data_IF_384305080630
#
_entry.id   IF_384305080630
#
_cell.length_a   1.000
_cell.length_b   1.000
_cell.length_c   1.000
_cell.angle_alpha   90.00
_cell.angle_beta   90.00
_cell.angle_gamma   90.00
#
_symmetry.space_group_name_H-M   'P 1'
#
loop_
_entity.id
_entity.type
_entity.pdbx_description
1 polymer ?
#
# COMPACT_ATOMS: atom_id res chain seq x y z
N UNK A 1 -13.41 -35.22 44.45
CA UNK A 1 -14.48 -34.75 43.57
C UNK A 1 -13.73 -33.25 42.89
N UNK A 2 -13.18 -32.93 42.12
CA UNK A 2 -13.57 -31.96 41.21
C UNK A 2 -14.16 -31.65 40.34
N UNK A 3 -14.74 -30.46 40.15
CA UNK A 3 -15.46 -30.38 38.82
C UNK A 3 -15.18 -29.48 37.93
N UNK A 4 -14.68 -29.72 37.39
CA UNK A 4 -13.95 -28.61 35.71
C UNK A 4 -15.67 -28.03 35.83
N UNK A 5 -15.41 -26.65 35.80
CA UNK A 5 -15.77 -25.94 34.56
C UNK A 5 -15.04 -25.79 33.19
N UNK A 6 -15.93 -26.55 32.38
CA UNK A 6 -15.41 -25.84 30.94
C UNK A 6 -16.65 -25.64 30.08
N UNK A 7 -16.62 -24.17 30.22
CA UNK A 7 -17.23 -23.18 29.01
C UNK A 7 -17.42 -23.57 27.75
N UNK A 8 -18.66 -23.72 26.87
CA UNK A 8 -18.67 -23.90 25.74
C UNK A 8 -17.59 -23.03 24.57
N UNK A 9 -17.39 -23.35 23.84
CA UNK A 9 -16.58 -22.89 22.70
C UNK A 9 -17.95 -22.71 21.98
N UNK A 10 -17.69 -21.53 21.88
CA UNK A 10 -18.36 -20.66 20.82
C UNK A 10 -17.59 -20.51 19.60
N UNK A 11 -17.74 -21.66 18.25
CA UNK A 11 -17.58 -21.79 17.23
C UNK A 11 -17.67 -20.52 16.59
N UNK A 12 -17.22 -19.65 16.09
CA UNK A 12 -16.80 -18.61 15.10
C UNK A 12 -17.10 -18.80 13.70
N UNK A 13 -18.90 -18.92 13.63
CA UNK A 13 -19.53 -19.14 12.43
C UNK A 13 -19.22 -17.89 11.62
N UNK A 14 -18.06 -17.88 11.40
CA UNK A 14 -17.18 -16.90 9.87
C UNK A 14 -18.42 -17.14 8.84
N UNK A 15 -19.44 -16.34 8.35
CA UNK A 15 -20.59 -16.45 7.45
C UNK A 15 -19.69 -16.30 5.87
N UNK A 16 -19.05 -17.59 5.51
CA UNK A 16 -17.93 -17.39 4.39
C UNK A 16 -18.67 -16.66 3.40
N UNK A 17 -20.04 -16.63 3.10
CA UNK A 17 -20.77 -15.76 1.84
C UNK A 17 -20.22 -14.31 1.74
N UNK A 18 -19.43 -13.92 2.43
CA UNK A 18 -18.80 -12.24 2.31
C UNK A 18 -17.24 -11.73 2.46
N UNK A 19 -16.47 -13.06 2.03
CA UNK A 19 -14.94 -12.72 1.63
C UNK A 19 -14.51 -11.54 1.04
N UNK A 20 -15.61 -10.92 0.13
CA UNK A 20 -14.82 -9.78 -0.31
C UNK A 20 -16.70 -8.61 -0.33
N UNK A 21 -16.03 -7.44 0.10
CA UNK A 21 -17.10 -6.32 -0.20
C UNK A 21 -18.25 -5.98 -1.67
N UNK A 22 -19.34 -6.10 -1.41
CA UNK A 22 -20.09 -6.11 -2.54
C UNK A 22 -19.72 -4.72 -4.03
N UNK A 23 -19.55 -3.80 -3.63
CA UNK A 23 -19.15 -2.77 -4.55
C UNK A 23 -18.02 -2.97 -5.17
N UNK A 24 -17.01 -4.02 -4.82
CA UNK A 24 -16.05 -4.32 -5.56
C UNK A 24 -15.86 -6.00 -6.25
N UNK A 25 -16.54 -6.44 -5.47
CA UNK A 25 -16.63 -8.18 -6.37
C UNK A 25 -16.93 -8.25 -7.45
N UNK A 26 -17.68 -7.66 -8.40
CA UNK A 26 -18.15 -7.56 -9.66
C UNK A 26 -16.24 -7.10 -10.27
N UNK A 27 -15.23 -6.17 -10.12
CA UNK A 27 -14.37 -6.29 -10.74
C UNK A 27 -13.19 -7.13 -10.11
N UNK A 28 -12.71 -7.38 -8.83
CA UNK A 28 -12.03 -8.50 -8.55
C UNK A 28 -12.61 -9.75 -9.15
N UNK A 29 -13.83 -10.10 -9.64
CA UNK A 29 -14.45 -10.95 -10.09
C UNK A 29 -14.04 -11.46 -11.28
N UNK A 30 -14.10 -10.35 -11.85
CA UNK A 30 -13.13 -10.69 -13.41
C UNK A 30 -12.15 -10.08 -13.81
N UNK A 31 -11.23 -9.21 -12.93
CA UNK A 31 -9.61 -9.78 -12.95
C UNK A 31 -9.20 -11.47 -12.45
N UNK A 32 -10.01 -11.84 -11.78
CA UNK A 32 -9.42 -13.79 -11.79
C UNK A 32 -10.06 -14.39 -12.42
N UNK A 33 -11.08 -13.60 -13.53
CA UNK A 33 -11.95 -14.86 -14.60
C UNK A 33 -10.16 -14.43 -15.51
N UNK A 34 -10.33 -13.12 -15.67
CA UNK A 34 -9.18 -13.19 -16.84
C UNK A 34 -7.64 -13.83 -16.82
N UNK A 35 -7.29 -13.72 -15.90
CA UNK A 35 -5.89 -14.61 -15.17
C UNK A 35 -6.40 -16.31 -15.88
N UNK A 36 -8.04 -16.96 -15.10
CA UNK A 36 -8.06 -18.12 -15.66
C UNK A 36 -8.11 -18.43 -16.94
N UNK A 37 -9.20 -17.23 -17.80
CA UNK A 37 -9.44 -17.94 -18.69
C UNK A 37 -8.61 -17.43 -19.56
N UNK A 38 -8.83 -16.03 -20.08
CA UNK A 38 -7.71 -15.28 -20.66
C UNK A 38 -6.16 -15.03 -20.65
N UNK A 39 -5.48 -15.22 -19.96
CA UNK A 39 -4.12 -15.65 -19.28
C UNK A 39 -3.80 -16.84 -19.20
N UNK A 40 -4.62 -17.78 -19.10
CA UNK A 40 -4.53 -19.17 -19.77
C UNK A 40 -4.24 -19.67 -18.60
N UNK A 41 -4.07 -19.39 -17.40
CA UNK A 41 -4.14 -19.66 -15.57
C UNK A 41 -5.23 -21.35 -15.88
N UNK A 42 -6.09 -21.55 -16.45
CA UNK A 42 -7.25 -22.74 -16.39
C UNK A 42 -6.50 -23.63 -15.96
N UNK A 43 -5.58 -24.33 -16.30
CA UNK A 43 -4.61 -25.50 -16.32
C UNK A 43 -3.68 -25.80 -14.86
N UNK A 44 -4.01 -24.61 -14.09
CA UNK A 44 -3.36 -24.74 -12.90
C UNK A 44 -4.67 -24.16 -11.65
N UNK A 45 -5.61 -23.46 -11.79
CA UNK A 45 -6.95 -23.61 -11.37
C UNK A 45 -8.22 -24.85 -11.14
N UNK A 46 -7.75 -25.68 -12.58
CA UNK A 46 -8.33 -26.92 -12.43
C UNK A 46 -7.30 -27.93 -13.00
N UNK A 47 -6.79 -28.68 -12.69
CA UNK A 47 -5.62 -29.57 -12.64
C UNK A 47 -6.18 -30.79 -13.80
N UNK A 48 -5.08 -32.02 -13.94
CA UNK A 48 -6.06 -32.74 -15.13
C UNK A 48 -6.55 -33.73 -14.20
N UNK A 49 -6.93 -34.19 -12.67
CA UNK A 49 -7.52 -34.98 -12.05
C UNK A 49 -9.06 -34.33 -11.76
N UNK A 50 -9.04 -32.79 -12.59
CA UNK A 50 -10.39 -32.44 -12.46
C UNK A 50 -10.38 -31.77 -11.04
N UNK A 51 -9.21 -31.71 -10.59
CA UNK A 51 -9.27 -30.44 -8.95
C UNK A 51 -8.80 -29.38 -8.83
N UNK A 52 -9.31 -28.48 -8.33
CA UNK A 52 -9.31 -27.25 -7.82
C UNK A 52 -8.17 -27.23 -7.13
N UNK A 53 -7.28 -26.26 -7.77
CA UNK A 53 -6.21 -25.87 -6.59
C UNK A 53 -7.01 -25.01 -4.99
N UNK A 54 -7.71 -24.30 -6.02
CA UNK A 54 -8.02 -23.09 -4.51
C UNK A 54 -9.65 -23.59 -4.72
N UNK A 55 -10.32 -24.66 -3.87
CA UNK A 55 -11.83 -24.49 -3.78
C UNK A 55 -12.46 -23.55 -3.07
N UNK A 56 -12.31 -22.78 -2.66
CA UNK A 56 -13.14 -21.46 -1.64
C UNK A 56 -12.77 -19.82 -3.51
N UNK A 57 -11.70 -20.32 -3.90
CA UNK A 57 -12.32 -19.63 -5.37
C UNK A 57 -13.21 -20.12 -6.21
N UNK A 58 -13.09 -21.56 -6.48
CA UNK A 58 -14.22 -22.10 -7.29
C UNK A 58 -15.56 -22.00 -6.67
N UNK A 59 -15.90 -22.07 -5.19
CA UNK A 59 -16.86 -21.78 -4.50
C UNK A 59 -17.20 -20.30 -4.91
N UNK A 60 -16.43 -19.25 -4.75
CA UNK A 60 -16.64 -17.86 -4.96
C UNK A 60 -16.90 -17.67 -6.38
N UNK A 61 -16.36 -18.82 -7.30
CA UNK A 61 -16.48 -18.39 -9.21
C UNK A 61 -18.41 -19.22 -9.13
N UNK A 62 -18.95 -19.56 -8.31
CA UNK A 62 -20.19 -20.34 -8.37
C UNK A 62 -19.48 -21.89 -9.18
N UNK A 63 -19.05 -22.69 -8.82
CA UNK A 63 -18.64 -23.10 -9.03
C UNK A 63 -18.79 -24.32 -8.13
N UNK A 64 -19.24 -23.97 -6.97
CA UNK A 64 -19.65 -24.72 -5.56
C UNK A 64 -20.25 -26.42 -5.95
N UNK A 65 -21.12 -26.53 -6.72
CA UNK A 65 -21.71 -28.01 -7.02
C UNK A 65 -20.06 -28.44 -7.63
N UNK A 66 -19.00 -28.40 -8.14
CA UNK A 66 -18.27 -29.41 -8.78
C UNK A 66 -17.11 -29.35 -7.59
N UNK A 67 -16.90 -28.69 -6.67
CA UNK A 67 -16.64 -28.61 -5.02
C UNK A 67 -16.92 -30.02 -4.58
N UNK A 68 -17.84 -30.09 -4.66
CA UNK A 68 -18.49 -31.48 -3.31
C UNK A 68 -19.14 -32.34 -4.21
N UNK A 69 -18.48 -32.54 -5.74
CA UNK A 69 -18.95 -34.02 -6.27
C UNK A 69 -17.46 -35.12 -6.02
N UNK A 70 -17.33 -36.23 -5.99
CA UNK A 70 -16.05 -37.24 -5.98
C UNK A 70 -15.51 -36.85 -6.96
N UNK A 71 -13.96 -36.25 -7.20
CA UNK A 71 -12.94 -36.56 -8.32
C UNK A 71 -13.36 -37.07 -9.52
N UNK A 72 -14.14 -37.86 -9.75
CA UNK A 72 -13.91 -39.05 -10.61
C UNK A 72 -15.58 -38.28 -11.84
N UNK A 73 -16.14 -37.67 -11.19
CA UNK A 73 -17.51 -37.21 -11.77
C UNK A 73 -18.04 -35.93 -12.73
N UNK A 74 -16.63 -35.27 -12.80
CA UNK A 74 -17.11 -34.02 -13.93
C UNK A 74 -15.93 -33.86 -14.86
N UNK A 75 -16.19 -33.31 -15.92
CA UNK A 75 -15.71 -33.22 -17.11
C UNK A 75 -14.91 -32.00 -16.84
N UNK A 76 -13.91 -31.02 -16.42
CA UNK A 76 -13.55 -29.76 -16.32
C UNK A 76 -13.72 -28.51 -17.34
N UNK A 77 -14.42 -28.93 -18.93
CA UNK A 77 -14.90 -28.48 -19.54
C UNK A 77 -16.27 -27.71 -19.68
N UNK A 78 -16.75 -28.47 -18.44
CA UNK A 78 -18.22 -27.89 -18.26
C UNK A 78 -18.44 -26.43 -17.20
N UNK A 79 -17.55 -26.57 -16.14
CA UNK A 79 -16.86 -25.31 -15.37
C UNK A 79 -16.61 -24.10 -16.46
N UNK A 80 -15.34 -24.64 -17.54
CA UNK A 80 -14.60 -23.65 -17.71
C UNK A 80 -15.61 -23.00 -18.90
N UNK A 81 -16.75 -23.44 -19.29
CA UNK A 81 -17.80 -23.12 -20.01
C UNK A 81 -18.57 -21.98 -19.57
N UNK A 82 -18.80 -22.25 -18.23
CA UNK A 82 -19.20 -21.12 -17.03
C UNK A 82 -18.41 -20.19 -16.64
N UNK A 83 -17.37 -20.18 -16.41
CA UNK A 83 -16.34 -19.28 -16.41
C UNK A 83 -15.87 -18.51 -17.55
N UNK A 84 -16.06 -18.70 -19.04
CA UNK A 84 -16.49 -18.17 -20.04
C UNK A 84 -17.55 -17.20 -20.25
N UNK A 85 -18.50 -17.89 -19.95
CA UNK A 85 -19.79 -16.83 -20.19
C UNK A 85 -19.95 -16.23 -18.93
N UNK A 86 -19.49 -16.35 -17.94
CA UNK A 86 -19.49 -15.35 -16.49
C UNK A 86 -18.50 -14.05 -17.20
N UNK A 87 -17.34 -14.60 -17.61
CA UNK A 87 -16.13 -13.30 -17.81
C UNK A 87 -16.82 -12.43 -19.14
N UNK A 88 -18.02 -13.04 -20.19
CA UNK A 88 -18.42 -12.39 -21.52
C UNK A 88 -19.66 -11.62 -20.75
N UNK A 89 -19.82 -12.24 -19.81
CA UNK A 89 -21.15 -11.12 -19.47
C UNK A 89 -20.92 -9.83 -18.59
N UNK A 90 -19.34 -10.26 -17.48
CA UNK A 90 -18.93 -9.25 -16.79
C UNK A 90 -17.96 -7.95 -17.96
N UNK A 91 -17.96 -8.55 -18.59
CA UNK A 91 -16.47 -8.02 -19.77
C UNK A 91 -18.07 -6.57 -20.84
N UNK A 92 -19.49 -7.21 -20.87
CA UNK A 92 -20.37 -5.89 -21.12
C UNK A 92 -20.91 -5.10 -19.67
N UNK A 93 -20.29 -5.37 -18.75
CA UNK A 93 -20.90 -4.79 -17.91
C UNK A 93 -19.97 -3.45 -17.22
N UNK A 94 -18.68 -3.43 -17.44
CA UNK A 94 -17.38 -2.82 -17.63
C UNK A 94 -17.91 -1.21 -18.05
N UNK A 95 -17.49 -0.35 -17.05
CA UNK A 95 -16.03 -0.23 -16.30
C UNK A 95 -17.19 -0.64 -14.98
N UNK A 96 -15.95 -1.34 -14.33
CA UNK A 96 -16.53 -1.72 -12.76
C UNK A 96 -16.40 -0.79 -12.21
N UNK A 97 -17.19 -0.07 -10.91
CA UNK A 97 -16.78 0.93 -9.97
C UNK A 97 -15.92 0.47 -9.15
N UNK A 98 -15.37 1.55 -8.12
CA UNK A 98 -14.34 1.07 -6.93
C UNK A 98 -15.61 1.17 -5.42
N UNK A 99 -14.96 0.71 -4.37
CA UNK A 99 -15.15 1.67 -3.15
C UNK A 99 -15.02 2.87 -3.43
N UNK A 100 -16.36 3.76 -2.99
CA UNK A 100 -16.66 5.10 -3.18
C UNK A 100 -15.64 5.78 -2.18
N UNK A 101 -15.45 5.16 -0.50
CA UNK A 101 -14.48 5.74 -0.15
C UNK A 101 -12.52 4.93 -0.14
N UNK A 102 -12.27 3.61 -1.06
CA UNK A 102 -10.93 3.80 -1.63
C UNK A 102 -11.01 4.50 -2.73
N UNK A 103 -11.76 4.74 -3.58
CA UNK A 103 -11.47 6.42 -4.37
C UNK A 103 -11.34 7.45 -4.34
N UNK A 104 -12.46 7.55 -3.43
CA UNK A 104 -12.24 9.14 -2.42
C UNK A 104 -10.62 9.18 -1.89
N UNK A 105 -10.10 8.78 -1.03
CA UNK A 105 -8.87 8.23 -0.83
C UNK A 105 -8.11 8.69 -1.51
N UNK A 106 -7.58 7.72 -2.93
CA UNK A 106 -7.22 8.14 -3.34
C UNK A 106 -6.90 9.21 -4.47
N UNK A 107 -8.15 9.98 -4.75
CA UNK A 107 -8.40 11.49 -5.14
C UNK A 107 -8.06 12.30 -4.15
N UNK A 108 -7.82 11.59 -2.89
CA UNK A 108 -7.18 12.74 -1.71
C UNK A 108 -5.57 12.83 -1.96
N UNK A 109 -4.99 11.65 -2.04
CA UNK A 109 -3.91 11.49 -2.07
C UNK A 109 -3.38 11.78 -3.59
N UNK A 110 -4.11 11.99 -5.02
CA UNK A 110 -3.82 12.07 -6.35
C UNK A 110 -3.84 13.52 -6.12
N UNK A 111 -4.33 14.48 -5.61
CA UNK A 111 -4.32 15.64 -5.26
C UNK A 111 -2.72 16.19 -4.52
N UNK A 112 -2.03 15.66 -3.78
CA UNK A 112 -0.79 16.05 -3.26
C UNK A 112 0.45 15.39 -4.12
N UNK A 113 0.09 14.81 -5.03
CA UNK A 113 0.99 13.72 -5.40
C UNK A 113 1.27 13.94 -7.06
N UNK A 114 -0.02 14.41 -7.89
CA UNK A 114 -0.25 14.43 -9.10
C UNK A 114 -0.40 12.79 -9.65
N UNK A 115 -0.96 12.06 -9.27
CA UNK A 115 -1.12 10.82 -9.54
C UNK A 115 -1.67 10.54 -10.90
N UNK A 116 -1.32 10.10 -11.88
CA UNK A 116 -2.28 10.33 -13.50
C UNK A 116 -3.45 9.18 -13.27
N UNK A 117 -3.86 8.60 -14.37
CA UNK A 117 -4.99 7.98 -14.11
C UNK A 117 -4.56 6.85 -14.16
N UNK A 118 -3.79 6.03 -14.61
CA UNK A 118 -3.16 4.52 -14.81
C UNK A 118 -2.21 3.93 -13.56
N UNK A 119 -1.91 5.39 -12.91
CA UNK A 119 -1.29 5.04 -11.70
C UNK A 119 -2.11 5.21 -10.79
N UNK A 120 -3.43 5.84 -10.52
CA UNK A 120 -4.41 5.91 -9.74
C UNK A 120 -5.25 4.27 -9.66
N UNK A 121 -5.53 3.73 -11.12
CA UNK A 121 -5.76 2.55 -11.35
C UNK A 121 -4.78 1.19 -10.78
N UNK A 122 -3.35 1.62 -11.22
CA UNK A 122 -2.40 0.24 -10.42
C UNK A 122 -2.40 0.69 -8.90
N UNK A 123 -2.28 1.62 -8.10
CA UNK A 123 -2.72 1.98 -6.82
C UNK A 123 -3.75 0.87 -5.96
N UNK A 124 -5.00 1.09 -6.74
CA UNK A 124 -6.42 1.08 -6.44
C UNK A 124 -5.99 -0.81 -6.59
N UNK A 125 -5.86 -0.91 -7.60
CA UNK A 125 -5.40 -2.42 -8.02
C UNK A 125 -4.11 -3.30 -6.92
N UNK A 126 -3.69 -2.74 -6.59
CA UNK A 126 -2.30 -2.82 -5.43
C UNK A 126 -3.40 -2.87 -4.19
N UNK A 127 -3.88 -2.04 -3.71
CA UNK A 127 -4.56 -2.12 -2.83
C UNK A 127 -5.59 -3.07 -2.35
N UNK A 128 -6.44 -3.35 -3.49
CA UNK A 128 -7.33 -4.19 -3.46
C UNK A 128 -6.37 -5.92 -3.14
N UNK A 129 -5.53 -6.20 -3.97
CA UNK A 129 -4.68 -7.07 -3.94
C UNK A 129 -4.15 -7.32 -2.21
N UNK A 130 -3.35 -6.18 -2.09
CA UNK A 130 -3.53 -6.42 -0.27
C UNK A 130 -4.41 -7.01 0.52
N UNK A 131 -5.00 -6.62 0.60
CA UNK A 131 -6.53 -6.67 0.88
C UNK A 131 -7.58 -8.29 1.03
N UNK A 132 -7.47 -8.48 -0.55
CA UNK A 132 -8.22 -9.74 -0.75
C UNK A 132 -7.01 -10.73 -1.63
N UNK A 133 -6.80 -11.75 -0.40
CA UNK A 133 -5.73 -13.01 -0.27
C UNK A 133 -6.37 -14.09 -1.83
N UNK A 134 -7.59 -14.30 -1.89
CA UNK A 134 -8.33 -14.96 -3.53
C UNK A 134 -7.78 -13.90 -4.53
N UNK A 135 -7.57 -12.60 -4.86
CA UNK A 135 -7.17 -11.87 -5.78
C UNK A 135 -5.18 -12.55 -5.95
N UNK A 136 -4.99 -12.46 -4.69
CA UNK A 136 -2.98 -12.79 -4.55
C UNK A 136 -2.90 -14.59 -5.00
N UNK A 137 -3.88 -15.18 -4.56
CA UNK A 137 -3.91 -16.99 -4.89
C UNK A 137 -4.42 -17.07 -6.50
N UNK A 138 -5.20 -16.02 -6.63
CA UNK A 138 -5.05 -16.19 -8.87
C UNK A 138 -4.07 -15.88 -9.41
N UNK A 139 -3.24 -14.94 -8.89
CA UNK A 139 -1.53 -14.39 -9.06
C UNK A 139 -0.88 -15.70 -9.10
N UNK A 140 -0.75 -16.31 -8.45
CA UNK A 140 -0.02 -17.20 -7.92
C UNK A 140 0.23 -18.50 -8.90
N UNK A 141 -0.99 -18.26 -9.34
CA UNK A 141 -0.88 -19.07 -11.19
C UNK A 141 -0.04 -19.08 -11.64
N UNK A 142 0.81 -17.79 -11.84
CA UNK A 142 1.66 -17.78 -13.28
C UNK A 142 3.23 -18.01 -12.32
N UNK A 143 2.94 -18.83 -10.92
CA UNK A 143 4.30 -19.13 -10.01
C UNK A 143 4.42 -18.36 -8.80
N UNK A 144 5.18 -18.78 -8.01
CA UNK A 144 5.68 -18.01 -6.52
C UNK A 144 6.72 -17.33 -6.85
N UNK A 145 7.46 -17.56 -8.34
CA UNK A 145 8.57 -16.41 -8.22
C UNK A 145 8.39 -15.80 -9.91
N UNK A 146 7.96 -14.44 -9.72
CA UNK A 146 8.42 -13.72 -10.75
C UNK A 146 8.71 -12.69 -11.23
N UNK A 147 9.62 -12.53 -12.65
CA UNK A 147 10.04 -11.76 -12.67
C UNK A 147 9.84 -9.77 -13.39
N UNK A 148 10.56 -9.26 -12.77
CA UNK A 148 9.50 -7.98 -12.85
C UNK A 148 9.02 -7.45 -14.49
N UNK A 149 9.86 -8.22 -15.58
CA UNK A 149 9.52 -7.85 -17.05
C UNK A 149 8.00 -8.84 -17.06
N UNK A 150 7.81 -10.06 -16.32
CA UNK A 150 6.41 -10.61 -15.98
C UNK A 150 5.45 -10.04 -15.75
N UNK A 151 5.74 -9.59 -14.13
CA UNK A 151 4.92 -8.67 -13.39
C UNK A 151 4.11 -7.72 -14.24
N UNK A 152 5.21 -6.74 -14.81
CA UNK A 152 4.86 -5.72 -15.76
C UNK A 152 3.51 -5.90 -17.07
N UNK A 153 4.06 -7.08 -17.48
CA UNK A 153 2.93 -7.91 -18.80
C UNK A 153 1.73 -8.00 -18.09
N UNK A 154 1.69 -8.99 -17.03
CA UNK A 154 0.44 -9.35 -16.40
C UNK A 154 -0.11 -7.54 -16.03
N UNK A 155 0.23 -6.86 -15.03
CA UNK A 155 -0.28 -5.62 -14.97
C UNK A 155 -0.94 -5.07 -16.64
N UNK A 156 -0.02 -4.98 -17.34
CA UNK A 156 -0.78 -4.05 -18.49
C UNK A 156 -1.71 -5.25 -18.75
N UNK A 157 -1.86 -6.31 -19.37
CA UNK A 157 -3.00 -7.22 -19.82
C UNK A 157 -4.12 -7.37 -18.74
N UNK A 158 -3.98 -7.72 -17.74
CA UNK A 158 -4.93 -7.38 -16.40
C UNK A 158 -5.77 -6.28 -16.20
N UNK A 159 -5.29 -5.04 -16.02
CA UNK A 159 -5.70 -3.63 -15.92
C UNK A 159 -5.55 -3.04 -17.52
N UNK A 160 -5.87 -3.56 -18.50
CA UNK A 160 -5.49 -3.30 -19.92
C UNK A 160 -5.17 -1.72 -20.32
N UNK A 161 -3.78 -1.57 -19.37
CA UNK A 161 -2.82 -0.64 -19.46
C UNK A 161 -2.03 -1.21 -20.27
N UNK A 162 -2.10 0.27 -21.68
CA UNK A 162 -0.53 -0.36 -22.24
C UNK A 162 0.96 -0.42 -22.06
N UNK A 163 1.49 -1.51 -22.43
CA UNK A 163 2.46 -1.78 -21.72
C UNK A 163 3.84 -0.68 -21.85
N UNK A 164 3.96 0.60 -22.30
CA UNK A 164 4.43 1.65 -22.26
C UNK A 164 4.08 2.31 -21.13
N UNK A 165 2.63 2.73 -20.84
CA UNK A 165 2.18 3.05 -19.75
C UNK A 165 2.90 2.31 -18.79
N UNK A 166 2.47 1.27 -18.40
CA UNK A 166 3.61 0.34 -17.22
C UNK A 166 4.39 0.84 -17.16
N UNK A 167 5.54 0.72 -17.87
CA UNK A 167 6.86 0.68 -17.96
C UNK A 167 7.21 2.61 -17.36
N UNK A 168 6.62 3.49 -17.90
CA UNK A 168 6.35 4.93 -17.06
C UNK A 168 6.48 5.16 -16.58
N UNK A 169 5.41 4.35 -15.79
CA UNK A 169 5.23 4.50 -14.33
C UNK A 169 6.00 3.66 -13.03
N UNK A 170 6.50 2.51 -13.48
CA UNK A 170 7.75 2.10 -13.07
C UNK A 170 9.13 2.74 -13.28
N UNK A 171 8.97 3.56 -14.03
CA UNK A 171 10.51 4.35 -14.41
C UNK A 171 11.12 4.92 -13.22
N UNK A 172 12.56 5.32 -13.26
CA UNK A 172 13.02 5.68 -11.77
C UNK A 172 12.87 7.59 -11.84
N UNK A 173 12.16 8.20 -12.83
CA UNK A 173 11.56 9.14 -12.72
C UNK A 173 9.51 9.39 -12.72
N UNK A 174 9.01 8.16 -12.70
CA UNK A 174 7.92 7.99 -12.05
C UNK A 174 6.99 8.97 -10.85
N UNK A 175 5.60 8.93 -10.74
CA UNK A 175 5.45 9.72 -9.61
C UNK A 175 5.55 8.49 -7.89
N UNK A 176 5.35 7.34 -8.61
CA UNK A 176 5.54 6.04 -7.78
C UNK A 176 7.05 6.00 -7.23
N UNK A 177 8.28 5.80 -8.06
CA UNK A 177 9.57 5.98 -7.53
C UNK A 177 9.91 7.45 -6.82
N UNK A 178 9.75 8.85 -7.50
CA UNK A 178 9.93 9.77 -6.23
C UNK A 178 9.36 9.83 -4.96
N UNK A 179 8.46 9.20 -4.79
CA UNK A 179 7.01 9.27 -3.81
C UNK A 179 7.44 8.37 -2.60
N UNK A 180 7.90 7.12 -3.23
CA UNK A 180 8.05 5.29 -2.81
C UNK A 180 7.04 5.02 -2.12
N UNK A 181 5.62 5.15 -2.28
CA UNK A 181 4.21 5.43 -2.49
C UNK A 181 3.75 4.02 -2.74
N UNK A 182 4.60 3.35 -3.85
CA UNK A 182 4.37 2.01 -4.52
C UNK A 182 5.43 1.50 -5.03
N UNK A 183 5.98 0.66 -4.90
CA UNK A 183 7.15 0.21 -5.80
C UNK A 183 7.14 -1.32 -6.34
N UNK A 184 7.96 -1.28 -7.37
CA UNK A 184 8.03 -2.62 -8.07
C UNK A 184 9.25 -3.00 -7.39
N UNK A 185 9.67 -4.58 -6.65
CA UNK A 185 10.78 -4.75 -6.42
C UNK A 185 11.84 -5.54 -7.41
N UNK A 186 12.79 -5.56 -8.03
CA UNK A 186 13.90 -6.05 -8.82
C UNK A 186 14.25 -7.09 -8.01
N UNK A 187 13.90 -7.94 -6.92
CA UNK A 187 14.47 -9.03 -6.34
C UNK A 187 13.54 -10.24 -7.28
N UNK A 188 14.61 -11.36 -8.01
CA UNK A 188 13.81 -12.30 -8.72
C UNK A 188 12.84 -13.06 -8.12
N UNK A 189 12.77 -13.43 -7.09
CA UNK A 189 12.05 -14.96 -6.23
C UNK A 189 11.06 -14.02 -5.29
N UNK A 190 10.28 -13.11 -5.81
CA UNK A 190 9.11 -13.09 -5.19
C UNK A 190 7.66 -13.66 -5.86
N UNK A 191 6.35 -13.92 -4.89
CA UNK A 191 5.55 -13.76 -5.65
C UNK A 191 5.01 -12.25 -5.94
N UNK A 192 3.90 -13.08 -6.73
CA UNK A 192 2.98 -11.69 -7.75
C UNK A 192 3.20 -10.19 -6.71
N UNK A 193 2.35 -10.39 -5.63
CA UNK A 193 1.79 -9.91 -4.86
C UNK A 193 3.18 -9.27 -3.72
N UNK A 194 3.82 -9.63 -3.80
CA UNK A 194 5.25 -9.40 -2.84
C UNK A 194 5.64 -8.51 -4.05
N UNK A 195 5.85 -8.76 -5.13
CA UNK A 195 6.58 -7.60 -6.47
C UNK A 195 5.71 -6.11 -6.21
N UNK A 196 4.69 -6.14 -6.16
CA UNK A 196 4.24 -4.68 -5.24
C UNK A 196 4.12 -4.25 -3.72
N UNK A 197 4.87 -3.55 -3.71
CA UNK A 197 5.15 -2.93 -2.26
C UNK A 197 4.91 -1.71 -1.96
N UNK A 198 3.73 -1.18 -1.11
CA UNK A 198 2.84 -0.31 0.08
C UNK A 198 4.38 0.54 1.01
N UNK A 199 4.07 1.38 1.34
CA UNK A 199 4.35 1.79 2.36
C UNK A 199 4.55 1.38 3.80
N UNK A 200 3.37 1.02 3.72
CA UNK A 200 3.53 -0.23 5.04
C UNK A 200 1.90 -1.18 4.55
N UNK A 201 1.79 -2.24 5.28
CA UNK A 201 0.44 -2.98 5.05
C UNK A 201 -0.65 -1.87 5.70
N UNK A 202 -0.23 -1.36 6.93
CA UNK A 202 -1.58 -0.55 7.68
C UNK A 202 -2.03 0.54 6.22
N UNK A 203 -1.43 0.93 5.42
CA UNK A 203 -1.70 2.11 4.45
C UNK A 203 -2.54 1.47 3.38
N UNK A 204 -2.78 0.16 3.31
CA UNK A 204 -3.62 -0.06 2.63
C UNK A 204 -5.16 -0.35 3.23
N UNK A 205 -5.04 -1.10 4.75
CA UNK A 205 -6.14 -1.06 5.59
C UNK A 205 -6.68 0.58 5.36
N UNK A 206 -6.33 1.64 5.73
CA UNK A 206 -6.73 2.98 5.78
C UNK A 206 -7.05 3.32 4.81
N UNK A 207 -6.71 2.92 3.72
CA UNK A 207 -7.43 3.28 2.35
C UNK A 207 -8.42 3.18 2.09
N UNK A 208 -8.98 1.87 2.70
CA UNK A 208 -10.59 1.33 2.32
C UNK A 208 -11.21 1.85 3.40
N UNK A 209 -10.90 1.53 5.01
CA UNK A 209 -11.64 1.78 5.79
C UNK A 209 -11.69 3.32 6.60
N UNK A 210 -10.97 3.81 6.30
CA UNK A 210 -10.89 5.21 7.02
C UNK A 210 -11.37 6.61 6.16
N UNK A 211 -12.02 6.91 6.55
CA UNK A 211 -12.70 8.33 5.92
C UNK A 211 -12.34 9.46 6.80
N UNK A 212 -10.98 9.81 6.49
CA UNK A 212 -10.28 10.84 7.33
C UNK A 212 -9.63 11.56 5.84
N UNK A 213 -8.33 12.77 6.55
CA UNK A 213 -7.69 13.16 5.58
C UNK A 213 -6.33 12.32 5.36
N UNK A 214 -5.11 12.36 4.24
CA UNK A 214 -4.37 11.53 4.08
C UNK A 214 -3.72 11.28 4.80
N UNK A 215 -3.34 12.41 5.69
CA UNK A 215 -2.08 12.20 6.65
C UNK A 215 -2.52 11.03 7.85
N UNK A 216 -4.06 11.12 8.37
CA UNK A 216 -3.96 9.76 9.03
C UNK A 216 -3.82 8.42 8.33
N UNK A 217 -4.25 8.24 7.09
CA UNK A 217 -3.74 7.01 6.56
C UNK A 217 -1.74 6.34 6.20
N UNK A 218 -1.12 7.40 6.82
CA UNK A 218 0.41 7.54 7.28
C UNK A 218 1.12 7.80 8.23
N UNK A 219 -0.13 8.15 9.12
CA UNK A 219 0.19 8.04 10.65
C UNK A 219 1.35 7.45 11.50
N UNK A 220 1.09 6.21 10.73
CA UNK A 220 1.84 5.25 11.46
C UNK A 220 4.05 5.54 11.19
N UNK A 221 4.10 5.77 10.03
CA UNK A 221 4.70 6.24 9.45
C UNK A 221 5.34 7.48 9.59
N UNK A 222 4.87 8.43 9.92
CA UNK A 222 5.17 9.85 9.67
C UNK A 222 3.80 10.49 10.99
N UNK A 223 4.74 10.78 12.17
CA UNK A 223 3.76 11.26 13.09
C UNK A 223 4.24 12.67 13.14
N UNK A 224 3.36 13.47 13.79
CA UNK A 224 3.31 14.81 14.16
C UNK A 224 3.62 14.97 15.72
N UNK A 225 4.85 15.64 15.25
CA UNK A 225 5.71 15.60 16.78
C UNK A 225 4.41 16.40 17.59
N UNK A 226 5.32 16.11 18.71
CA UNK A 226 4.82 16.87 20.07
C UNK A 226 5.23 17.91 20.81
N UNK A 227 4.86 18.71 21.25
CA UNK A 227 5.14 19.93 21.81
C UNK A 227 6.51 19.67 22.49
N UNK A 228 7.41 20.49 22.05
CA UNK A 228 8.42 20.23 22.81
C UNK A 228 8.33 21.36 24.14
N UNK A 229 9.37 21.00 24.99
CA UNK A 229 9.57 21.73 26.42
C UNK A 229 10.50 23.03 26.54
N UNK A 230 11.32 23.14 25.42
CA UNK A 230 12.54 23.87 25.66
C UNK A 230 12.19 25.03 24.61
N UNK A 231 12.69 26.12 24.97
CA UNK A 231 12.07 27.43 24.46
C UNK A 231 13.85 27.82 23.68
N UNK A 232 13.25 28.35 22.93
CA UNK A 232 14.89 29.52 21.93
C UNK A 232 15.57 30.12 22.99
N UNK A 233 15.18 30.45 24.33
CA UNK A 233 16.51 30.98 24.88
C UNK A 233 17.24 29.89 25.69
N UNK A 234 16.93 28.91 25.70
CA UNK A 234 17.29 27.57 26.29
C UNK A 234 18.35 27.29 25.22
N UNK A 235 18.60 27.76 23.94
CA UNK A 235 19.56 27.56 22.95
C UNK A 235 20.66 28.58 22.98
N UNK A 236 20.92 29.95 23.97
CA UNK A 236 21.28 30.91 24.36
C UNK A 236 22.93 30.73 23.78
N UNK A 237 23.44 29.09 23.64
CA UNK A 237 25.02 28.89 23.18
C UNK A 237 25.26 28.54 21.81
N UNK A 238 23.76 28.76 21.44
CA UNK A 238 23.83 28.79 19.61
C UNK A 238 23.05 29.84 19.39
N UNK A 239 23.29 30.92 19.52
CA UNK A 239 21.71 32.22 19.45
C UNK A 239 22.28 32.73 17.62
N UNK A 240 24.33 32.66 17.62
CA UNK A 240 24.37 33.50 16.46
C UNK A 240 24.16 32.72 15.33
N UNK A 241 24.14 30.76 15.35
CA UNK A 241 23.53 29.93 14.22
C UNK A 241 21.82 30.38 13.81
N UNK A 242 21.25 30.22 15.29
CA UNK A 242 19.69 30.58 15.32
C UNK A 242 19.54 31.76 14.60
N UNK A 243 20.19 33.07 14.45
CA UNK A 243 19.97 34.08 13.79
C UNK A 243 19.83 34.14 12.51
N UNK A 244 20.90 33.33 11.79
CA UNK A 244 20.91 32.64 10.50
C UNK A 244 20.04 31.91 9.98
N UNK A 245 19.78 30.73 10.73
CA UNK A 245 19.19 29.95 10.52
C UNK A 245 17.56 30.15 10.65
N UNK A 246 17.07 30.82 11.33
CA UNK A 246 15.41 31.17 11.80
C UNK A 246 14.99 31.75 10.33
N UNK A 247 15.17 33.20 9.82
CA UNK A 247 14.79 33.24 8.86
C UNK A 247 15.11 32.86 7.57
N UNK A 248 16.24 32.39 7.15
CA UNK A 248 16.09 30.83 5.86
C UNK A 248 15.46 29.93 6.10
N UNK A 249 15.23 29.46 7.02
CA UNK A 249 13.92 28.48 7.11
C UNK A 249 12.70 29.18 6.41
N UNK A 250 12.36 30.30 7.44
CA UNK A 250 11.43 31.15 7.49
C UNK A 250 10.71 31.18 5.75
N UNK A 251 11.98 31.60 5.34
CA UNK A 251 11.89 31.97 3.99
C UNK A 251 11.49 31.11 2.67
N UNK A 252 12.38 30.08 3.55
CA UNK A 252 12.16 28.74 2.46
C UNK A 252 10.85 27.88 2.26
N UNK A 253 10.45 28.27 3.75
CA UNK A 253 8.88 27.79 3.91
C UNK A 253 7.78 28.09 3.17
N UNK A 254 7.75 29.93 3.23
CA UNK A 254 7.04 30.39 2.79
C UNK A 254 7.26 30.50 1.10
N UNK A 255 8.61 30.47 0.57
CA UNK A 255 8.87 30.49 -0.95
C UNK A 255 8.75 28.70 -1.42
N UNK A 256 8.49 28.21 -0.75
CA UNK A 256 8.37 26.17 -0.83
C UNK A 256 9.92 25.87 -1.28
N UNK A 257 11.01 26.35 -1.01
CA UNK A 257 12.01 26.32 -1.52
C UNK A 257 12.33 24.66 -1.37
N UNK A 258 12.94 24.22 -2.61
CA UNK A 258 13.77 22.58 -2.69
C UNK A 258 14.75 22.49 -2.19
N UNK A 259 15.74 21.60 -1.73
CA UNK A 259 16.59 21.29 -1.71
C UNK A 259 16.95 21.51 0.04
N UNK A 260 16.00 22.18 0.89
CA UNK A 260 16.38 22.72 2.50
C UNK A 260 16.76 21.61 3.09
N UNK A 261 17.93 21.43 3.60
CA UNK A 261 17.93 20.01 4.50
C UNK A 261 18.97 20.90 5.79
N UNK A 262 18.74 20.55 6.93
CA UNK A 262 19.72 21.24 8.03
C UNK A 262 19.79 20.36 8.58
N UNK A 263 21.15 19.54 9.13
CA UNK A 263 21.47 18.49 9.52
C UNK A 263 22.08 19.33 11.17
N UNK A 264 21.33 18.66 12.14
CA UNK A 264 21.92 18.94 13.64
C UNK A 264 22.44 18.01 14.25
N UNK A 265 23.88 18.20 14.52
CA UNK A 265 25.07 17.53 15.38
C UNK A 265 25.63 17.47 16.54
N UNK A 266 25.87 16.91 17.29
CA UNK A 266 26.06 16.81 18.71
C UNK A 266 25.84 15.92 19.42
N UNK A 267 26.51 16.20 20.69
CA UNK A 267 26.49 14.46 21.49
C UNK A 267 25.05 14.19 21.79
N UNK A 268 24.95 13.21 22.28
CA UNK A 268 24.04 12.37 23.17
C UNK A 268 23.05 13.60 23.82
N UNK A 269 21.90 13.61 24.11
CA UNK A 269 21.54 14.66 25.36
C UNK A 269 21.72 16.10 24.86
N UNK A 270 22.22 16.60 23.66
CA UNK A 270 22.49 18.01 24.25
C UNK A 270 21.15 18.91 22.98
N UNK A 271 20.05 18.05 23.15
CA UNK A 271 18.52 18.71 23.15
C UNK A 271 18.19 18.65 21.52
N UNK A 272 18.81 17.88 20.64
CA UNK A 272 18.31 18.00 18.81
C UNK A 272 17.23 18.09 18.93
N UNK A 273 16.76 16.91 18.94
CA UNK A 273 14.89 16.68 18.86
C UNK A 273 14.34 17.97 19.34
N UNK A 274 14.60 18.21 20.43
CA UNK A 274 13.90 19.38 20.95
C UNK A 274 13.92 20.76 20.71
N UNK A 275 15.63 20.99 20.11
CA UNK A 275 15.41 22.15 19.01
C UNK A 275 14.35 21.99 18.18
N UNK A 276 14.62 21.34 17.24
CA UNK A 276 13.57 21.12 16.15
C UNK A 276 12.29 21.30 16.14
N UNK A 277 11.66 20.97 17.47
CA UNK A 277 10.65 21.29 17.90
C UNK A 277 10.19 22.92 18.54
N UNK A 278 11.35 23.38 19.23
CA UNK A 278 11.44 24.72 19.31
C UNK A 278 11.59 25.46 18.21
N UNK A 279 12.07 25.14 17.12
CA UNK A 279 12.09 25.81 16.17
C UNK A 279 10.79 25.61 15.08
N UNK A 280 10.54 25.04 14.69
CA UNK A 280 8.84 24.70 14.73
C UNK A 280 7.70 25.51 15.10
N UNK A 281 8.06 25.60 16.17
CA UNK A 281 6.72 26.51 17.02
C UNK A 281 7.19 28.34 16.91
N UNK A 282 8.21 28.44 17.05
CA UNK A 282 8.79 29.89 16.91
C UNK A 282 8.45 29.97 15.20
N UNK A 283 8.52 29.28 14.23
CA UNK A 283 7.86 29.81 12.91
C UNK A 283 6.35 28.98 12.28
N UNK A 284 6.16 28.81 13.73
CA UNK A 284 4.77 28.90 13.27
C UNK A 284 3.87 27.20 12.36
N UNK A 285 5.26 26.56 12.68
CA UNK A 285 4.62 25.64 11.35
C UNK A 285 4.57 23.65 12.02
N UNK A 286 3.72 22.89 11.40
CA UNK A 286 4.01 21.22 11.89
C UNK A 286 5.34 21.23 11.66
N UNK A 287 5.79 20.00 12.96
CA UNK A 287 6.91 19.22 12.46
C UNK A 287 6.11 17.95 12.50
N UNK A 288 6.46 17.20 11.79
CA UNK A 288 6.64 15.58 11.37
C UNK A 288 8.26 14.95 11.59
N UNK A 289 7.75 13.52 12.58
CA UNK A 289 8.67 13.07 12.66
C UNK A 289 8.38 11.83 11.62
N UNK A 290 9.93 10.96 11.26
CA UNK A 290 9.62 9.79 10.80
C UNK A 290 9.87 8.68 11.31
N UNK A 291 8.91 7.93 11.89
CA UNK A 291 8.95 6.93 12.77
C UNK A 291 10.07 5.38 12.57
N UNK A 292 10.43 5.74 13.75
CA UNK A 292 11.68 4.33 13.95
C UNK A 292 11.45 3.14 14.12
N UNK A 293 9.99 3.00 14.34
CA UNK A 293 9.02 1.87 15.02
C UNK A 293 8.21 1.93 14.29
N UNK A 294 7.13 0.57 13.44
CA UNK A 294 6.32 0.58 13.65
C UNK A 294 5.46 0.61 14.63
N UNK A 295 3.73 0.19 14.18
CA UNK A 295 2.72 -0.11 14.65
C UNK A 295 2.65 -1.18 16.45
N UNK A 296 3.82 -2.05 15.98
CA UNK A 296 4.04 -2.99 16.74
C UNK A 296 4.64 -2.42 17.93
N UNK A 297 5.75 -1.78 17.64
CA UNK A 297 6.99 -0.98 17.68
C UNK A 297 8.16 -1.77 17.38
N UNK A 298 8.00 -2.65 16.75
CA UNK A 298 9.63 -3.00 16.13
C UNK A 298 10.10 -2.07 15.12
N UNK A 299 11.27 -1.96 15.20
CA UNK A 299 12.30 -1.47 14.46
C UNK A 299 12.35 -1.18 13.10
N UNK A 300 12.05 -0.07 12.25
CA UNK A 300 12.36 0.23 10.80
C UNK A 300 13.53 0.05 10.55
N UNK A 301 13.84 -0.55 9.64
CA UNK A 301 15.55 -0.44 8.94
C UNK A 301 15.50 0.29 8.03
N UNK A 302 16.70 0.97 8.07
CA UNK A 302 17.11 2.43 7.25
C UNK A 302 16.26 2.32 6.47
N UNK A 303 16.58 1.69 5.37
CA UNK A 303 16.08 1.30 3.75
C UNK A 303 14.59 1.77 3.91
N UNK A 304 14.26 1.05 4.86
CA UNK A 304 12.25 1.41 4.86
C UNK A 304 11.97 2.67 5.40
N UNK A 305 12.58 3.11 6.35
CA UNK A 305 12.78 4.48 6.96
C UNK A 305 13.07 5.66 5.85
N UNK A 306 14.23 5.24 5.24
CA UNK A 306 14.37 6.41 3.95
C UNK A 306 12.90 6.55 2.99
N UNK A 307 12.20 5.32 3.06
CA UNK A 307 11.28 5.24 1.74
C UNK A 307 10.04 6.40 2.52
N UNK A 308 9.89 6.16 3.87
CA UNK A 308 8.70 6.59 4.70
C UNK A 308 9.20 8.05 4.45
N UNK A 309 10.43 8.94 4.93
CA UNK A 309 10.83 9.75 4.30
C UNK A 309 10.30 10.24 2.68
N UNK A 310 11.14 9.44 1.98
CA UNK A 310 10.36 10.15 0.59
C UNK A 310 9.26 10.19 0.38
N UNK A 311 7.88 9.49 0.94
CA UNK A 311 6.68 9.76 0.94
C UNK A 311 6.35 11.15 1.54
N UNK A 312 6.44 11.32 2.90
CA UNK A 312 6.52 12.53 3.78
C UNK A 312 7.07 13.51 2.96
N UNK A 313 7.95 13.83 2.60
CA UNK A 313 8.71 14.71 1.13
C UNK A 313 7.29 15.01 -0.07
N UNK A 314 7.20 13.60 -0.42
CA UNK A 314 5.97 13.92 -1.52
C UNK A 314 4.69 14.00 -1.27
N UNK A 315 4.41 14.08 0.08
CA UNK A 315 2.83 14.14 0.06
C UNK A 315 2.78 16.05 0.94
N UNK A 316 3.56 16.26 1.87
CA UNK A 316 4.05 17.20 2.44
C UNK A 316 4.36 18.92 1.96
N UNK A 317 4.90 18.33 0.60
CA UNK A 317 5.57 19.00 -0.16
C UNK A 317 4.73 20.60 -0.64
N UNK A 318 3.57 21.01 -0.68
CA UNK A 318 2.62 21.87 -0.72
C UNK A 318 2.29 22.31 0.12
N UNK A 319 2.81 21.79 1.32
CA UNK A 319 2.20 22.20 2.98
C UNK A 319 3.80 22.78 3.89
N UNK A 320 3.17 24.42 4.43
CA UNK A 320 4.14 24.51 5.50
C UNK A 320 4.58 23.90 6.46
N UNK A 321 5.72 22.75 6.43
CA UNK A 321 5.98 21.88 7.28
C UNK A 321 7.62 21.64 7.24
N UNK A 322 7.81 20.86 8.66
CA UNK A 322 8.96 20.73 8.74
C UNK A 322 9.03 19.02 8.67
N UNK A 323 10.20 18.37 8.22
CA UNK A 323 10.31 17.32 8.35
C UNK A 323 11.73 17.11 9.34
N UNK A 324 11.57 15.88 10.22
CA UNK A 324 12.09 15.24 11.10
C UNK A 324 12.78 14.10 10.89
N UNK A 325 13.62 13.82 10.34
CA UNK A 325 14.47 12.84 10.69
C UNK A 325 15.24 12.49 11.69
N UNK A 326 15.14 11.65 12.82
CA UNK A 326 15.73 11.76 14.19
C UNK A 326 16.62 10.25 13.84
N UNK A 327 17.96 10.42 14.41
CA UNK A 327 18.46 9.66 14.75
C UNK A 327 19.20 9.28 12.76
N UNK A 328 19.72 10.12 12.34
CA UNK A 328 19.95 10.02 10.90
C UNK A 328 21.61 9.40 10.87
N UNK A 329 22.10 9.14 11.69
CA UNK A 329 23.06 7.73 11.70
C UNK A 329 22.80 6.41 10.91
N UNK A 330 21.43 6.01 11.43
CA UNK A 330 21.02 5.19 10.62
C UNK A 330 20.79 4.83 9.29
N UNK A 331 21.11 5.77 8.80
CA UNK A 331 20.58 6.07 7.09
C UNK A 331 22.53 5.48 6.19
N UNK A 332 23.53 6.19 6.83
CA UNK A 332 24.62 5.91 6.14
C UNK A 332 25.68 4.47 6.58
#
# INVERSE_FOLDING_TARGET
MRNSFFGSSTEFDIDDNELIAKDVKDKITYWILKIIIEMGAHKRFIDSENDFEHEDMARFLGLEKYVEFDYDDFNRTEPLLILKKRLKALKKKAPFGSSALLWKNIEQLSKLIELNSYEKQILEFTILLKQYDILGNALNFFGMEITTSRTKRILSTLLDIPIEQINDIFSSHSTFSRSSLLILTSEETYAFSEKLRLINYEFADNMLNLDEDITEMIKDSVRLSSKGTLSIQDYSYIKDDLKILMPYLDKALDSKQKGVNILLYGLPGTGKTELSKTISEVLGTKLYEISYADREGDPIEGESRLRLYKTAQALFFNSRTILMYDEAEDVF
#
